data_IF_137964671092
#
_entry.id   IF_137964671092
#
_cell.length_a   1.000
_cell.length_b   1.000
_cell.length_c   1.000
_cell.angle_alpha   90.00
_cell.angle_beta   90.00
_cell.angle_gamma   90.00
#
_symmetry.space_group_name_H-M   'P 1'
#
loop_
_entity.id
_entity.type
_entity.pdbx_description
1 polymer ?
#
# COMPACT_ATOMS: atom_id res chain seq x y z
N UNK A 1 -3.15 5.67 -79.27
CA UNK A 1 -3.26 4.27 -78.57
C UNK A 1 -2.26 3.78 -77.67
N UNK A 2 -2.48 4.20 -76.10
CA UNK A 2 -0.88 3.89 -75.05
C UNK A 2 -0.75 3.98 -74.30
N UNK A 3 -1.35 2.70 -73.38
CA UNK A 3 -2.06 2.86 -71.95
C UNK A 3 -1.21 2.74 -71.48
N UNK A 4 -0.88 3.49 -70.36
CA UNK A 4 -0.09 3.59 -69.18
C UNK A 4 -0.94 2.94 -68.25
N UNK A 5 -0.63 1.75 -67.91
CA UNK A 5 -0.88 1.34 -66.87
C UNK A 5 1.07 0.49 -65.95
N UNK A 6 0.53 0.41 -64.66
CA UNK A 6 2.14 0.34 -63.94
C UNK A 6 2.62 1.38 -63.19
N UNK A 7 1.85 1.50 -62.12
CA UNK A 7 2.97 2.06 -60.64
C UNK A 7 2.49 2.74 -59.46
N UNK A 8 1.70 2.40 -59.07
CA UNK A 8 0.72 2.74 -58.11
C UNK A 8 0.47 1.51 -56.77
N UNK A 9 1.06 0.92 -56.75
CA UNK A 9 0.72 0.01 -55.47
C UNK A 9 1.99 -0.41 -54.79
N UNK A 10 2.26 0.05 -53.49
CA UNK A 10 3.20 0.21 -52.96
C UNK A 10 3.39 0.81 -51.60
N UNK A 11 2.33 1.29 -50.73
CA UNK A 11 2.84 1.49 -49.48
C UNK A 11 1.02 1.82 -48.81
N UNK A 12 0.95 0.33 -48.25
CA UNK A 12 0.02 -0.33 -47.65
C UNK A 12 0.63 -1.44 -47.18
N UNK A 13 1.65 -1.30 -46.34
CA UNK A 13 2.07 -2.48 -45.64
C UNK A 13 3.34 -2.06 -44.66
N UNK A 14 2.87 -1.58 -43.39
CA UNK A 14 3.93 -1.64 -42.06
C UNK A 14 3.49 -1.06 -40.90
N UNK A 15 1.86 -1.09 -40.60
CA UNK A 15 1.30 -1.04 -38.93
C UNK A 15 0.98 -2.34 -38.65
N UNK A 16 1.79 -2.98 -38.65
CA UNK A 16 1.88 -4.33 -37.68
C UNK A 16 1.79 -3.87 -36.21
N UNK A 17 0.66 -4.31 -35.37
CA UNK A 17 0.36 -3.54 -34.00
C UNK A 17 1.25 -4.11 -32.90
N UNK A 18 1.99 -2.52 -32.44
CA UNK A 18 2.52 -2.59 -31.54
C UNK A 18 0.98 -2.89 -30.56
N UNK A 19 0.70 -3.79 -30.28
CA UNK A 19 -0.33 -4.57 -28.94
C UNK A 19 1.17 -4.68 -27.50
N UNK A 20 0.67 -3.74 -27.03
CA UNK A 20 1.59 -3.07 -25.61
C UNK A 20 0.49 -4.07 -25.02
N UNK A 21 1.35 -5.81 -24.49
CA UNK A 21 0.75 -6.08 -23.63
C UNK A 21 0.78 -5.12 -22.27
N UNK A 22 0.33 -4.71 -21.49
CA UNK A 22 0.27 -4.06 -20.71
C UNK A 22 0.50 -5.46 -19.78
N UNK A 23 1.28 -5.53 -18.95
CA UNK A 23 1.09 -6.64 -18.56
C UNK A 23 0.49 -5.75 -16.88
N UNK A 24 -0.60 -6.11 -16.59
CA UNK A 24 -1.12 -5.68 -15.91
C UNK A 24 -1.17 -6.67 -14.21
N UNK A 25 -0.67 -5.74 -13.58
CA UNK A 25 0.03 -6.34 -12.09
C UNK A 25 -1.63 -6.35 -11.95
N UNK A 26 -1.73 -7.86 -11.72
CA UNK A 26 -3.03 -8.43 -10.81
C UNK A 26 -3.07 -8.44 -9.71
N UNK A 27 -3.47 -6.93 -9.50
CA UNK A 27 -3.62 -6.55 -7.89
C UNK A 27 -4.80 -7.62 -7.30
N UNK A 28 -4.70 -7.93 -6.21
CA UNK A 28 -5.88 -8.64 -5.62
C UNK A 28 -6.81 -7.62 -5.20
N UNK A 29 -8.03 -8.21 -5.69
CA UNK A 29 -9.76 -7.41 -5.31
C UNK A 29 -10.17 -8.72 -4.29
N UNK A 30 -11.19 -7.73 -3.13
CA UNK A 30 -11.57 -8.01 -1.83
C UNK A 30 -13.07 -7.10 -1.53
N UNK A 31 -13.92 -7.32 -1.72
CA UNK A 31 -15.21 -6.74 -1.39
C UNK A 31 -15.79 -6.94 0.16
N UNK A 32 -16.06 -5.60 0.53
CA UNK A 32 -17.21 -6.25 2.14
C UNK A 32 -18.13 -5.43 1.52
N UNK A 33 -18.94 -6.18 2.40
CA UNK A 33 -20.31 -5.66 2.52
C UNK A 33 -20.83 -4.72 3.38
N UNK A 34 -22.14 -3.68 3.49
CA UNK A 34 -21.95 -3.41 4.80
C UNK A 34 -24.04 -3.68 4.66
N UNK A 35 -23.34 -4.31 5.86
CA UNK A 35 -24.77 -5.15 6.27
C UNK A 35 -25.88 -4.47 7.60
N UNK A 36 -27.43 -4.25 7.34
CA UNK A 36 -28.01 -3.62 8.61
C UNK A 36 -28.20 -4.78 9.53
N UNK A 37 -29.09 -4.42 10.56
CA UNK A 37 -29.50 -6.03 11.16
C UNK A 37 -30.61 -6.74 10.76
N UNK A 38 -30.76 -6.34 9.48
CA UNK A 38 -32.14 -7.81 8.73
C UNK A 38 -31.07 -8.36 7.85
N UNK A 39 -29.70 -8.33 7.84
CA UNK A 39 -28.86 -9.01 6.70
C UNK A 39 -29.03 -8.16 5.34
N UNK A 40 -29.67 -7.12 5.11
CA UNK A 40 -29.77 -6.30 4.07
C UNK A 40 -28.33 -5.89 3.50
N UNK A 41 -27.44 -5.93 2.56
CA UNK A 41 -26.69 -5.60 2.29
C UNK A 41 -27.08 -4.27 1.78
N UNK A 42 -26.03 -2.72 2.44
CA UNK A 42 -26.75 -1.70 1.90
C UNK A 42 -25.63 -1.05 0.84
N UNK A 43 -24.62 -1.41 0.97
CA UNK A 43 -23.17 -1.20 0.26
C UNK A 43 -22.06 -2.03 -0.31
N UNK A 44 -21.39 -1.64 -0.91
CA UNK A 44 -20.21 -2.74 -1.40
C UNK A 44 -18.95 -1.73 -1.44
N UNK A 45 -18.00 -2.31 -0.64
CA UNK A 45 -16.75 -1.64 -0.71
C UNK A 45 -15.85 -2.37 -1.32
N UNK A 46 -14.74 -2.22 -2.28
CA UNK A 46 -14.13 -3.14 -2.89
C UNK A 46 -12.52 -2.18 -2.51
N UNK A 47 -12.11 -2.97 -1.86
CA UNK A 47 -10.61 -2.93 -1.33
C UNK A 47 -9.24 -3.68 -2.78
N UNK A 48 -8.10 -2.84 -2.86
CA UNK A 48 -7.33 -3.26 -3.76
C UNK A 48 -6.00 -3.61 -2.77
N UNK A 49 -5.83 -4.22 -2.82
CA UNK A 49 -3.65 -5.08 -2.36
C UNK A 49 -3.53 -5.60 -3.23
N UNK A 50 -2.05 -5.61 -2.98
CA UNK A 50 -1.02 -6.44 -3.40
C UNK A 50 -1.34 -8.05 -3.22
N UNK A 51 -1.93 -8.81 -2.25
CA UNK A 51 -3.01 -9.67 -1.78
C UNK A 51 -3.79 -9.37 -1.67
N UNK A 52 -4.59 -11.00 -1.30
CA UNK A 52 -5.98 -10.87 -1.01
C UNK A 52 -5.91 -10.57 0.54
N UNK A 53 -5.58 -10.59 1.00
CA UNK A 53 -5.57 -10.17 2.35
C UNK A 53 -5.34 -8.62 2.92
N UNK A 54 -4.42 -8.05 2.22
CA UNK A 54 -4.53 -6.43 2.03
C UNK A 54 -5.57 -5.82 1.24
N UNK A 55 -6.22 -6.45 0.42
CA UNK A 55 -7.27 -5.73 -0.24
C UNK A 55 -8.64 -6.06 0.52
N UNK A 56 -8.87 -7.11 1.18
CA UNK A 56 -9.30 -7.36 2.55
C UNK A 56 -9.61 -6.27 3.28
N UNK A 57 -8.57 -5.80 3.86
CA UNK A 57 -8.33 -5.52 5.33
C UNK A 57 -8.58 -3.69 4.59
N UNK A 58 -8.44 -3.42 3.18
CA UNK A 58 -8.74 -1.71 2.93
C UNK A 58 -9.97 -2.14 2.27
N UNK A 59 -10.88 -2.92 1.99
CA UNK A 59 -12.29 -3.19 1.67
C UNK A 59 -12.85 -2.80 3.63
N UNK A 60 -12.40 -3.76 4.12
CA UNK A 60 -13.20 -3.59 5.43
C UNK A 60 -13.25 -2.09 6.10
N UNK A 61 -11.56 -1.84 6.27
CA UNK A 61 -11.37 -0.11 6.62
C UNK A 61 -12.61 0.75 5.93
N UNK A 62 -12.60 1.04 4.95
CA UNK A 62 -13.22 1.74 4.45
C UNK A 62 -14.68 1.34 4.59
N UNK A 63 -14.92 0.37 4.84
CA UNK A 63 -16.68 -0.09 5.73
C UNK A 63 -16.95 0.66 6.84
N UNK A 64 -15.65 0.30 7.39
CA UNK A 64 -16.28 0.62 9.06
C UNK A 64 -15.73 2.18 9.46
N UNK A 65 -15.01 2.63 8.14
CA UNK A 65 -14.89 4.56 8.28
C UNK A 65 -16.27 5.14 7.57
N UNK A 66 -17.29 3.85 6.86
CA UNK A 66 -18.98 4.62 6.39
C UNK A 66 -19.85 4.62 8.07
N UNK A 67 -19.97 3.09 8.26
CA UNK A 67 -20.62 3.27 9.60
C UNK A 67 -20.30 4.28 11.01
N UNK A 68 -19.07 4.57 10.62
CA UNK A 68 -18.53 5.80 11.50
C UNK A 68 -19.22 7.21 11.51
N UNK A 69 -19.33 7.27 9.77
CA UNK A 69 -19.68 8.48 8.74
C UNK A 69 -21.16 8.55 9.09
N UNK A 70 -21.86 7.50 9.04
CA UNK A 70 -23.39 7.45 9.15
C UNK A 70 -23.53 7.70 10.53
N UNK A 71 -23.00 7.23 11.56
CA UNK A 71 -23.57 7.80 13.04
C UNK A 71 -23.17 9.35 12.81
N UNK A 72 -21.98 9.93 12.59
CA UNK A 72 -21.87 11.80 12.90
C UNK A 72 -23.02 12.37 11.96
N UNK A 73 -23.99 11.56 11.14
CA UNK A 73 -25.04 11.78 9.97
C UNK A 73 -26.18 11.92 10.71
N UNK A 74 -26.47 11.35 12.13
CA UNK A 74 -27.50 10.47 12.50
C UNK A 74 -28.63 9.45 12.39
N UNK A 75 -27.37 8.94 11.75
CA UNK A 75 -27.93 7.60 11.01
C UNK A 75 -27.38 6.30 11.91
N UNK A 76 -27.94 6.15 12.95
CA UNK A 76 -27.88 5.49 14.12
C UNK A 76 -28.09 3.91 13.86
N UNK A 77 -28.53 3.50 12.65
CA UNK A 77 -28.94 1.86 12.03
C UNK A 77 -27.76 1.21 12.96
N UNK A 78 -28.03 0.10 13.35
CA UNK A 78 -27.15 -1.13 13.67
C UNK A 78 -26.37 -1.72 12.52
N UNK A 79 -24.92 -1.58 11.97
CA UNK A 79 -24.56 -1.65 10.62
C UNK A 79 -23.27 -2.59 11.11
N UNK A 80 -23.24 -3.69 10.18
CA UNK A 80 -21.90 -4.40 10.25
C UNK A 80 -21.46 -4.60 8.97
N UNK A 81 -19.94 -4.87 8.57
CA UNK A 81 -19.03 -5.25 8.15
C UNK A 81 -18.60 -6.34 8.02
N UNK A 82 -19.14 -6.96 6.65
CA UNK A 82 -19.17 -8.58 6.33
C UNK A 82 -18.52 -8.76 4.95
N UNK A 83 -17.69 -9.86 5.21
CA UNK A 83 -16.62 -10.36 4.20
C UNK A 83 -17.36 -11.12 3.35
N UNK A 84 -17.84 -11.16 1.72
CA UNK A 84 -18.51 -12.41 1.31
C UNK A 84 -17.49 -13.29 1.41
N UNK A 85 -17.88 -14.65 1.74
CA UNK A 85 -16.81 -15.61 1.74
C UNK A 85 -16.61 -16.12 0.40
N UNK A 86 -15.62 -15.46 -0.32
CA UNK A 86 -15.05 -16.49 -1.08
C UNK A 86 -14.77 -18.06 -1.01
N UNK A 87 -15.88 -18.64 -1.52
CA UNK A 87 -15.72 -20.05 -1.29
C UNK A 87 -14.30 -20.68 -1.61
N UNK A 88 -14.41 -21.77 -0.56
CA UNK A 88 -12.68 -22.37 -0.73
C UNK A 88 -12.75 -22.54 -2.46
N UNK A 89 -11.55 -21.77 -3.18
CA UNK A 89 -10.56 -22.10 -4.23
C UNK A 89 -10.84 -23.47 -4.19
N UNK A 90 -11.07 -24.24 -4.97
CA UNK A 90 -10.99 -25.96 -5.28
C UNK A 90 -9.18 -26.51 -4.65
N UNK A 91 -9.39 -26.94 -3.70
CA UNK A 91 -7.80 -27.40 -2.86
C UNK A 91 -7.40 -28.48 -4.45
N UNK A 92 -6.47 -28.29 -4.71
CA UNK A 92 -5.74 -29.10 -5.96
C UNK A 92 -5.75 -30.40 -4.93
N UNK A 93 -6.20 -31.76 -5.21
CA UNK A 93 -6.11 -33.18 -3.99
C UNK A 93 -4.42 -33.02 -3.65
N UNK A 94 -5.24 -33.93 -2.67
CA UNK A 94 -3.73 -34.52 -1.81
C UNK A 94 -2.62 -34.78 -2.69
N UNK A 95 -1.33 -34.24 -2.33
CA UNK A 95 -0.15 -34.86 -3.25
C UNK A 95 0.32 -36.01 -2.26
N UNK A 96 0.84 -36.88 -2.85
CA UNK A 96 1.33 -38.17 -2.18
C UNK A 96 2.81 -37.60 -1.19
N UNK A 97 3.15 -37.38 0.09
CA UNK A 97 4.58 -37.17 0.85
C UNK A 97 5.55 -37.97 0.32
N UNK A 98 6.79 -37.16 -0.18
CA UNK A 98 8.27 -38.19 -0.45
C UNK A 98 8.66 -37.06 0.50
N UNK A 99 9.53 -37.70 1.56
CA UNK A 99 10.44 -37.42 2.37
C UNK A 99 10.59 -36.65 3.33
N UNK A 100 11.08 -36.10 4.62
CA UNK A 100 11.37 -35.14 5.53
C UNK A 100 12.46 -34.73 4.99
N UNK A 101 12.31 -33.78 4.56
CA UNK A 101 13.06 -32.14 4.24
C UNK A 101 13.43 -31.46 5.24
N UNK A 102 15.04 -31.13 5.20
CA UNK A 102 15.62 -30.18 5.87
C UNK A 102 15.09 -28.99 6.31
N UNK A 103 15.00 -28.56 7.59
CA UNK A 103 14.42 -27.21 8.41
C UNK A 103 14.22 -25.98 7.59
N UNK A 104 13.46 -25.27 6.89
CA UNK A 104 13.78 -23.61 6.42
C UNK A 104 14.43 -22.98 7.25
N UNK A 105 15.27 -22.42 7.36
CA UNK A 105 16.25 -21.29 7.33
C UNK A 105 15.13 -20.18 7.86
N UNK A 106 15.36 -19.90 9.07
CA UNK A 106 14.28 -18.57 9.31
C UNK A 106 14.98 -17.23 8.87
N UNK A 107 13.91 -16.55 8.33
CA UNK A 107 14.50 -15.05 8.08
C UNK A 107 14.21 -14.32 9.24
N UNK A 108 15.26 -12.92 8.86
CA UNK A 108 14.88 -12.16 10.50
C UNK A 108 15.10 -10.59 9.76
N UNK A 109 14.76 -9.96 10.64
CA UNK A 109 14.32 -8.14 10.16
C UNK A 109 14.98 -7.50 11.77
N UNK A 110 15.22 -6.25 11.64
CA UNK A 110 15.62 -5.19 12.80
C UNK A 110 14.69 -4.34 12.25
N UNK A 111 14.49 -3.52 13.49
CA UNK A 111 13.79 -2.16 13.76
C UNK A 111 14.30 -1.36 14.41
N UNK A 112 14.41 -0.22 14.62
CA UNK A 112 15.26 0.91 14.97
C UNK A 112 14.45 1.83 15.80
N UNK A 113 14.24 2.00 16.59
CA UNK A 113 13.81 3.86 17.79
C UNK A 113 14.79 4.52 17.42
N UNK A 114 14.29 5.21 16.32
CA UNK A 114 15.36 6.78 16.05
C UNK A 114 14.71 7.93 16.70
N UNK A 115 15.47 8.50 17.25
CA UNK A 115 15.31 10.15 17.35
C UNK A 115 14.84 11.04 16.62
N UNK A 116 14.19 12.11 16.76
CA UNK A 116 14.45 13.19 15.93
C UNK A 116 15.49 13.61 14.99
N UNK A 117 16.78 13.13 15.55
CA UNK A 117 18.30 13.63 15.62
C UNK A 117 18.66 12.48 14.94
N UNK A 118 18.36 11.36 14.44
CA UNK A 118 18.44 9.80 13.72
C UNK A 118 19.55 9.26 14.72
N UNK A 119 19.49 10.00 15.86
CA UNK A 119 20.17 8.53 16.93
C UNK A 119 19.28 7.35 17.11
N UNK A 120 19.69 6.43 17.32
CA UNK A 120 19.08 5.02 17.77
C UNK A 120 18.77 4.85 19.28
N UNK A 121 18.00 4.62 19.78
CA UNK A 121 17.14 4.62 20.94
C UNK A 121 17.48 2.99 21.24
N UNK A 122 17.14 2.21 20.26
CA UNK A 122 16.68 0.47 20.70
C UNK A 122 16.51 0.08 19.23
N UNK A 123 17.46 -1.17 19.21
CA UNK A 123 16.76 -1.87 17.76
C UNK A 123 15.91 -3.11 18.27
N UNK A 124 15.20 -3.82 17.57
CA UNK A 124 14.44 -4.22 17.89
C UNK A 124 14.50 -6.16 16.75
N UNK A 125 14.32 -7.06 16.88
CA UNK A 125 14.52 -8.68 16.59
C UNK A 125 13.15 -9.24 16.08
N UNK A 126 13.03 -9.30 15.32
CA UNK A 126 11.45 -10.53 14.56
C UNK A 126 12.70 -11.42 14.03
N UNK A 127 11.52 -12.57 14.31
CA UNK A 127 12.74 -13.74 13.51
C UNK A 127 10.91 -14.71 13.21
N UNK A 128 11.13 -15.00 11.77
CA UNK A 128 9.91 -15.80 10.97
C UNK A 128 10.11 -16.98 10.23
N UNK A 129 9.44 -17.26 10.04
CA UNK A 129 9.26 -18.65 8.46
C UNK A 129 9.71 -17.48 7.23
N UNK A 130 9.48 -16.45 6.94
CA UNK A 130 9.42 -15.49 5.96
C UNK A 130 10.03 -14.17 6.02
N UNK A 131 10.19 -13.76 5.11
CA UNK A 131 10.61 -11.73 5.93
C UNK A 131 9.65 -11.11 6.50
N UNK A 132 8.07 -11.51 5.96
CA UNK A 132 6.69 -10.70 6.64
C UNK A 132 6.67 -10.70 7.99
N UNK A 133 7.04 -12.13 8.35
CA UNK A 133 6.86 -12.34 9.24
C UNK A 133 7.75 -11.89 10.60
N UNK A 134 8.85 -12.18 10.13
CA UNK A 134 10.01 -11.78 11.04
C UNK A 134 9.66 -9.77 11.16
N UNK A 135 10.03 -9.09 10.02
CA UNK A 135 9.47 -7.84 9.91
C UNK A 135 8.54 -7.17 10.68
N UNK A 136 7.04 -7.97 10.79
CA UNK A 136 6.22 -7.81 11.35
C UNK A 136 5.85 -7.92 12.92
N UNK A 137 6.78 -8.82 13.10
CA UNK A 137 7.42 -8.92 14.41
C UNK A 137 8.59 -7.74 15.24
N UNK A 138 9.17 -7.50 14.55
CA UNK A 138 10.01 -6.20 15.01
C UNK A 138 9.18 -4.69 14.98
N UNK A 139 8.60 -4.49 13.73
CA UNK A 139 7.94 -3.27 13.80
C UNK A 139 6.57 -3.49 15.00
N UNK A 140 6.28 -4.51 14.91
CA UNK A 140 5.07 -4.64 16.29
C UNK A 140 5.87 -3.96 17.85
N UNK A 141 7.15 -4.84 18.07
CA UNK A 141 7.39 -4.32 19.45
C UNK A 141 8.21 -2.93 19.54
N UNK A 142 8.71 -2.41 18.07
CA UNK A 142 9.27 -0.97 17.96
C UNK A 142 8.11 -0.07 17.89
N UNK A 143 6.85 -0.47 17.50
CA UNK A 143 5.79 0.45 18.03
C UNK A 143 5.15 0.58 19.42
N UNK A 144 5.38 -0.43 20.07
CA UNK A 144 5.03 -0.42 21.10
C UNK A 144 6.13 0.20 22.61
N UNK A 145 7.05 0.15 22.28
CA UNK A 145 7.87 1.11 22.69
C UNK A 145 8.09 2.77 21.79
N UNK A 146 7.71 3.00 21.03
CA UNK A 146 7.60 4.14 20.43
C UNK A 146 5.89 4.48 20.92
N UNK A 147 5.08 4.10 21.84
CA UNK A 147 3.52 4.50 22.30
C UNK A 147 4.06 5.10 23.76
N UNK A 148 5.75 4.27 24.47
CA UNK A 148 6.21 4.73 25.43
C UNK A 148 6.42 5.53 25.52
N UNK A 149 7.61 6.05 24.60
CA UNK A 149 8.52 7.13 24.56
C UNK A 149 8.13 7.88 24.19
N UNK A 150 6.82 8.37 23.16
CA UNK A 150 5.69 9.31 22.75
C UNK A 150 4.97 10.11 24.57
N UNK A 151 4.81 9.13 25.06
CA UNK A 151 3.88 9.19 26.69
C UNK A 151 4.74 9.96 27.74
N UNK A 152 6.48 10.03 27.26
CA UNK A 152 7.27 10.63 28.08
C UNK A 152 8.05 12.31 27.58
N UNK A 153 7.11 12.79 26.43
CA UNK A 153 7.29 13.97 25.59
C UNK A 153 8.58 13.59 24.73
N UNK A 154 8.42 12.40 24.27
CA UNK A 154 9.56 12.40 23.38
C UNK A 154 9.48 12.05 22.00
N UNK A 155 10.37 12.62 20.85
CA UNK A 155 10.10 12.45 19.72
C UNK A 155 10.81 11.17 18.96
N UNK A 156 10.62 10.17 18.78
CA UNK A 156 10.62 9.11 17.89
C UNK A 156 9.90 8.76 16.95
N UNK A 157 10.67 7.83 15.82
CA UNK A 157 10.23 6.88 14.83
C UNK A 157 10.59 5.76 14.64
N UNK A 158 9.89 4.87 14.11
CA UNK A 158 10.40 3.43 14.34
C UNK A 158 10.90 2.83 11.81
N UNK A 159 11.73 2.34 12.28
CA UNK A 159 12.27 2.29 10.78
C UNK A 159 13.00 0.89 10.89
N UNK A 160 12.27 -0.08 9.49
CA UNK A 160 13.61 -0.85 9.23
C UNK A 160 14.79 -0.98 8.83
N UNK A 161 15.70 -1.29 9.41
CA UNK A 161 17.08 -1.01 9.68
C UNK A 161 17.93 -2.39 8.84
N UNK A 162 17.54 -3.82 8.70
CA UNK A 162 17.83 -4.71 8.88
C UNK A 162 16.81 -5.89 8.13
N UNK A 163 17.20 -6.25 7.20
CA UNK A 163 15.75 -7.76 7.03
C UNK A 163 16.78 -8.56 6.02
N UNK A 164 16.81 -9.98 6.36
CA UNK A 164 17.02 -10.93 5.74
C UNK A 164 16.02 -11.88 4.94
N UNK A 165 15.94 -12.37 3.81
CA UNK A 165 15.03 -12.87 3.27
C UNK A 165 16.24 -14.26 3.30
N UNK A 166 15.54 -15.33 4.59
CA UNK A 166 16.44 -16.67 4.81
C UNK A 166 16.57 -17.40 3.61
N UNK A 167 17.73 -17.15 3.03
CA UNK A 167 18.52 -17.72 2.02
C UNK A 167 18.94 -19.52 2.06
N UNK A 168 17.86 -20.67 1.40
CA UNK A 168 18.83 -21.43 0.73
C UNK A 168 19.35 -21.78 -0.27
N UNK A 169 20.54 -22.28 -0.29
CA UNK A 169 20.40 -23.20 -1.48
C UNK A 169 22.00 -23.83 -1.47
N UNK A 170 21.21 -25.01 -1.41
CA UNK A 170 22.73 -26.54 -2.78
C UNK A 170 21.59 -27.38 -3.47
N UNK A 171 21.17 -27.19 -4.97
CA UNK A 171 22.02 -27.92 -5.79
C UNK A 171 21.01 -27.37 -7.32
N UNK A 172 21.83 -26.91 -8.66
CA UNK A 172 21.52 -26.20 -9.33
C UNK A 172 20.82 -27.38 -10.90
N UNK A 173 19.88 -26.92 -11.08
CA UNK A 173 19.24 -27.11 -12.80
C UNK A 173 18.80 -25.74 -13.35
N UNK A 174 19.52 -25.87 -14.95
CA UNK A 174 18.98 -24.54 -15.67
C UNK A 174 17.45 -24.69 -15.77
N UNK A 175 17.24 -23.91 -14.65
CA UNK A 175 15.71 -23.12 -15.27
C UNK A 175 15.49 -21.46 -15.77
N UNK A 176 14.67 -21.64 -16.95
CA UNK A 176 14.80 -19.73 -16.94
C UNK A 176 14.44 -19.00 -16.06
N UNK A 177 15.68 -17.93 -16.01
CA UNK A 177 15.75 -16.96 -15.18
C UNK A 177 14.20 -16.44 -14.37
N UNK A 178 13.63 -17.07 -13.40
CA UNK A 178 13.20 -16.05 -12.43
C UNK A 178 13.76 -14.72 -11.64
N UNK A 179 13.77 -13.65 -12.65
CA UNK A 179 13.83 -11.93 -12.26
C UNK A 179 14.22 -11.91 -11.14
N UNK A 180 15.03 -11.47 -11.06
CA UNK A 180 15.44 -11.28 -9.47
C UNK A 180 14.98 -10.30 -8.87
N UNK A 181 13.09 -10.54 -7.72
CA UNK A 181 12.89 -9.81 -7.44
C UNK A 181 12.99 -8.59 -6.58
N UNK A 182 12.90 -7.57 -7.02
CA UNK A 182 13.01 -5.99 -6.61
C UNK A 182 13.99 -6.58 -4.84
N UNK A 183 14.92 -5.71 -5.02
CA UNK A 183 15.56 -5.55 -3.52
C UNK A 183 14.75 -4.87 -2.16
N UNK A 184 15.41 -4.65 -1.20
CA UNK A 184 14.63 -4.03 -0.27
C UNK A 184 14.26 -2.73 -1.17
N UNK A 185 12.61 -2.72 -1.21
CA UNK A 185 12.50 -0.79 -2.05
C UNK A 185 13.02 0.06 -1.35
N UNK A 186 13.97 1.43 -1.75
CA UNK A 186 14.41 2.67 -1.17
C UNK A 186 12.61 2.94 -0.69
N UNK A 187 12.52 3.77 0.57
CA UNK A 187 11.17 4.39 1.05
C UNK A 187 11.15 5.46 0.08
N UNK A 188 10.17 5.77 -0.50
CA UNK A 188 10.43 7.15 -0.86
C UNK A 188 9.70 7.97 -0.05
N UNK A 189 10.20 9.08 -0.24
CA UNK A 189 9.79 10.10 0.51
C UNK A 189 9.81 11.40 0.28
N UNK A 190 8.04 11.75 0.14
CA UNK A 190 7.46 12.95 -1.00
C UNK A 190 7.34 13.57 0.46
N UNK A 191 7.28 15.30 -0.48
CA UNK A 191 6.18 16.79 0.17
C UNK A 191 5.21 16.84 -0.59
N UNK A 192 4.65 17.04 0.26
CA UNK A 192 3.46 18.17 -0.37
C UNK A 192 2.76 19.20 0.53
N UNK A 193 2.38 20.49 -0.32
CA UNK A 193 2.11 21.75 -0.02
C UNK A 193 0.70 21.73 0.03
N UNK A 194 0.06 22.66 0.71
CA UNK A 194 -1.34 22.68 1.46
C UNK A 194 -1.52 24.39 1.64
N UNK A 195 -2.48 24.71 0.24
CA UNK A 195 -2.30 26.02 0.81
C UNK A 195 -3.83 26.34 1.68
N UNK A 196 -4.08 27.39 2.72
CA UNK A 196 -4.98 28.11 2.95
C UNK A 196 -5.32 29.22 2.60
N UNK A 197 -6.87 29.24 1.98
CA UNK A 197 -7.24 30.34 0.88
C UNK A 197 -8.31 31.15 1.35
N UNK A 198 -8.31 32.07 1.45
CA UNK A 198 -9.33 33.34 1.82
C UNK A 198 -10.05 33.98 0.42
N UNK A 199 -11.17 33.18 0.08
CA UNK A 199 -11.34 33.69 -1.27
C UNK A 199 -10.22 33.59 -2.68
N UNK A 200 -9.31 34.23 -2.70
CA UNK A 200 -8.42 34.33 -3.65
C UNK A 200 -6.84 34.14 -3.23
N UNK A 201 -7.04 34.96 -1.61
CA UNK A 201 -5.85 35.15 -1.22
C UNK A 201 -5.26 33.80 -0.36
N UNK A 202 -3.69 33.53 -0.37
CA UNK A 202 -3.28 32.79 0.04
C UNK A 202 -2.64 33.08 1.35
N UNK A 203 -3.60 32.46 2.68
CA UNK A 203 -3.18 33.24 3.89
C UNK A 203 -1.65 32.19 4.91
N UNK A 204 -1.86 30.95 4.41
CA UNK A 204 -0.59 29.96 4.99
C UNK A 204 -0.47 29.02 4.29
N UNK A 205 0.67 28.62 4.16
CA UNK A 205 0.68 26.91 3.70
C UNK A 205 1.20 26.00 4.16
N UNK A 206 0.51 25.17 4.58
CA UNK A 206 1.13 23.62 5.19
C UNK A 206 2.23 22.74 4.44
N UNK A 207 2.98 21.90 5.30
CA UNK A 207 3.65 21.09 4.53
C UNK A 207 3.55 19.79 5.47
N UNK A 208 3.77 19.12 4.93
CA UNK A 208 3.07 17.26 4.95
C UNK A 208 4.38 16.57 4.58
N UNK A 209 4.99 15.27 4.84
CA UNK A 209 5.84 14.48 4.82
C UNK A 209 5.13 13.12 4.60
N UNK A 210 5.36 12.43 3.53
CA UNK A 210 4.89 11.07 3.48
C UNK A 210 6.27 9.92 3.28
N UNK A 211 5.72 8.87 3.52
CA UNK A 211 6.69 7.99 3.23
C UNK A 211 5.90 6.07 2.50
N UNK A 212 6.29 5.97 1.88
CA UNK A 212 5.77 4.97 1.01
C UNK A 212 7.10 3.77 0.36
N UNK A 213 6.94 2.67 0.37
CA UNK A 213 7.69 1.81 -0.78
C UNK A 213 7.52 2.16 -2.16
N UNK A 214 6.17 3.36 -2.80
CA UNK A 214 5.92 3.57 -3.94
C UNK A 214 6.03 4.97 -4.07
N UNK A 215 6.15 5.46 -4.64
CA UNK A 215 6.62 7.45 -4.99
C UNK A 215 4.83 8.13 -4.83
N UNK A 216 3.77 7.27 -5.23
CA UNK A 216 2.80 7.87 -5.53
C UNK A 216 1.76 7.98 -3.90
N UNK A 217 1.71 6.40 -3.23
CA UNK A 217 1.61 6.41 -1.94
C UNK A 217 2.26 7.57 -0.89
N UNK A 218 3.36 7.51 -0.97
CA UNK A 218 4.44 8.50 -0.10
C UNK A 218 3.92 10.01 -0.87
N UNK A 219 3.28 10.32 -1.45
CA UNK A 219 3.10 11.63 -2.21
C UNK A 219 1.60 12.06 -1.66
N UNK A 220 0.45 10.93 -1.71
CA UNK A 220 -0.43 10.36 -1.14
C UNK A 220 -0.60 10.91 0.91
N UNK A 221 0.51 9.94 1.11
CA UNK A 221 0.49 10.28 2.85
C UNK A 221 0.88 11.68 2.78
N UNK A 222 1.98 11.94 2.44
CA UNK A 222 2.17 13.75 2.46
C UNK A 222 1.32 14.76 2.31
N UNK A 223 0.26 14.72 1.19
CA UNK A 223 -0.98 15.18 1.33
C UNK A 223 -2.10 14.99 2.42
N UNK A 224 -2.11 13.81 2.51
CA UNK A 224 -3.26 14.18 3.93
C UNK A 224 -2.71 14.52 4.93
N UNK A 225 -1.40 14.58 5.01
CA UNK A 225 -0.79 15.18 6.46
C UNK A 225 -0.95 16.86 6.25
N UNK A 226 -0.55 17.17 4.84
CA UNK A 226 -0.68 18.77 5.31
C UNK A 226 -2.21 19.07 4.91
N UNK A 227 -2.87 18.53 4.58
CA UNK A 227 -4.64 18.81 4.41
C UNK A 227 -4.95 18.56 5.64
N UNK A 228 -5.02 17.66 6.54
CA UNK A 228 -5.05 17.40 7.93
C UNK A 228 -4.60 18.90 8.93
N UNK A 229 -3.26 19.28 8.91
CA UNK A 229 -3.00 20.41 9.47
C UNK A 229 -3.57 21.94 9.02
N UNK A 230 -3.86 21.79 7.23
CA UNK A 230 -4.46 23.06 7.24
C UNK A 230 -5.65 23.57 7.48
N UNK A 231 -6.92 22.16 7.55
CA UNK A 231 -7.93 21.73 8.11
C UNK A 231 -8.13 22.16 10.00
N UNK A 232 -6.69 22.42 10.51
CA UNK A 232 -7.21 22.50 11.65
C UNK A 232 -7.33 23.70 12.06
N UNK A 233 -6.50 24.98 10.61
CA UNK A 233 -6.51 26.48 10.84
C UNK A 233 -7.58 26.77 9.86
N UNK A 234 -8.85 25.76 9.43
CA UNK A 234 -9.84 26.22 8.73
C UNK A 234 -10.70 27.42 9.78
N UNK A 235 -10.73 28.19 9.74
CA UNK A 235 -11.50 29.04 10.10
C UNK A 235 -12.57 30.42 8.97
N UNK A 236 -13.88 30.04 9.46
CA UNK A 236 -14.93 31.10 8.36
C UNK A 236 -15.10 30.76 7.05
N UNK A 237 -14.53 30.97 6.11
CA UNK A 237 -15.05 30.59 4.45
C UNK A 237 -13.68 30.03 4.05
N UNK A 238 -12.53 29.87 4.52
CA UNK A 238 -11.26 29.60 4.29
C UNK A 238 -11.42 27.80 3.92
N UNK A 239 -10.40 28.27 2.57
CA UNK A 239 -10.56 26.46 1.90
C UNK A 239 -8.91 26.50 1.90
N UNK A 240 -8.91 24.81 2.07
CA UNK A 240 -7.45 23.83 1.71
C UNK A 240 -7.37 23.50 0.43
N UNK A 241 -6.34 23.99 -0.26
CA UNK A 241 -6.00 23.94 -1.59
C UNK A 241 -4.68 23.11 -2.03
N UNK A 242 -4.27 21.94 -2.61
CA UNK A 242 -3.28 21.18 -3.19
C UNK A 242 -2.14 22.59 -3.34
N UNK A 243 -1.51 22.99 -3.23
CA UNK A 243 -0.33 23.34 -4.34
C UNK A 243 0.50 22.76 -5.02
N UNK A 244 0.19 22.82 -6.74
CA UNK A 244 0.84 22.13 -7.64
C UNK A 244 2.18 21.97 -7.38
N UNK A 245 2.63 20.81 -7.13
CA UNK A 245 4.65 20.32 -6.47
C UNK A 245 4.62 19.71 -7.73
N UNK A 246 5.18 20.80 -8.74
CA UNK A 246 5.74 20.49 -10.03
C UNK A 246 7.27 20.44 -9.42
N UNK A 247 7.84 19.68 -8.99
CA UNK A 247 9.19 19.56 -8.47
C UNK A 247 9.29 17.76 -8.95
#
# INVERSE_FOLDING_TARGET
MGSLKTALFGFVLCLAGLEISAAHAQYAQCTALLENQLGRSQQTFTGNGYDLREACDDALKQCQSEIQWRSYRGDYGSYRCNLPQVGPTPIPGPIPNPNPYPYPGRASCEAALKTQYGSVVQNFYGQGADRREACHQARYQCQQELIRYQQHGRYAVCEITRSSDGGYNPYPGPTPYPNPGPGPGRLFTQLCRVGLYDYTRLLQTFEGTGQAYDAETARRNACDEAQRQCGQYRYGQTMCRQLDSRF
#
